data_IF_344707354556
#
_entry.id   IF_344707354556
#
_cell.length_a   1.000
_cell.length_b   1.000
_cell.length_c   1.000
_cell.angle_alpha   90.00
_cell.angle_beta   90.00
_cell.angle_gamma   90.00
#
_symmetry.space_group_name_H-M   'P 1'
#
loop_
_entity.id
_entity.type
_entity.pdbx_description
1 polymer ?
#
# COMPACT_ATOMS: atom_id res chain seq x y z
N UNK A 1 -48.12 -26.69 14.03
CA UNK A 1 -48.29 -26.51 13.43
C UNK A 1 -47.69 -25.13 13.09
N UNK A 2 -48.08 -23.89 13.55
CA UNK A 2 -47.76 -23.49 13.53
C UNK A 2 -46.63 -23.14 14.18
N UNK A 3 -46.46 -23.34 14.97
CA UNK A 3 -45.11 -23.25 15.54
C UNK A 3 -43.58 -23.69 14.24
N UNK A 4 -43.47 -23.78 13.78
CA UNK A 4 -42.65 -23.65 12.67
C UNK A 4 -42.23 -22.85 12.53
N UNK A 5 -42.52 -22.15 12.02
CA UNK A 5 -41.91 -20.74 11.54
C UNK A 5 -41.27 -20.08 12.38
N UNK A 6 -41.01 -20.46 13.40
CA UNK A 6 -40.22 -19.35 13.95
C UNK A 6 -38.83 -19.87 13.59
N UNK A 7 -38.74 -20.52 13.34
CA UNK A 7 -37.51 -21.06 13.19
C UNK A 7 -36.98 -21.10 12.30
N UNK A 8 -37.37 -20.53 11.18
CA UNK A 8 -36.72 -19.71 10.47
C UNK A 8 -35.68 -18.41 10.89
N UNK A 9 -36.28 -17.94 11.33
CA UNK A 9 -35.98 -16.93 11.29
C UNK A 9 -35.05 -16.60 11.71
N UNK A 10 -34.65 -16.84 12.11
CA UNK A 10 -33.30 -17.03 12.97
C UNK A 10 -32.47 -17.06 11.97
N UNK A 11 -31.95 -17.74 11.21
CA UNK A 11 -31.13 -17.88 10.31
C UNK A 11 -30.59 -17.50 10.08
N UNK A 12 -31.31 -16.39 9.17
CA UNK A 12 -30.75 -15.46 8.81
C UNK A 12 -29.87 -14.19 9.73
N UNK A 13 -30.43 -14.55 9.90
CA UNK A 13 -29.19 -13.52 10.31
C UNK A 13 -27.51 -13.39 10.53
N UNK A 14 -27.07 -13.40 10.89
CA UNK A 14 -26.41 -13.87 11.06
C UNK A 14 -25.75 -13.69 10.08
N UNK A 15 -25.63 -14.01 9.50
CA UNK A 15 -24.48 -13.94 8.94
C UNK A 15 -24.71 -13.38 7.88
N UNK A 16 -25.03 -12.85 8.30
CA UNK A 16 -24.96 -12.17 6.80
C UNK A 16 -24.21 -11.21 7.38
N UNK A 17 -24.53 -10.88 7.98
CA UNK A 17 -23.86 -10.00 7.86
C UNK A 17 -22.47 -9.91 8.36
N UNK A 18 -22.18 -9.46 8.96
CA UNK A 18 -21.26 -9.71 9.45
C UNK A 18 -20.48 -9.18 8.21
N UNK A 19 -20.58 -10.39 8.72
CA UNK A 19 -19.15 -10.84 7.79
C UNK A 19 -18.52 -10.57 6.81
N UNK A 20 -19.03 -10.66 5.95
CA UNK A 20 -18.48 -9.96 4.67
C UNK A 20 -17.85 -9.13 4.67
N UNK A 21 -18.18 -8.09 5.22
CA UNK A 21 -17.66 -6.91 5.48
C UNK A 21 -16.23 -7.04 5.91
N UNK A 22 -15.95 -7.78 6.37
CA UNK A 22 -14.24 -7.60 6.80
C UNK A 22 -13.88 -7.67 5.80
N UNK A 23 -13.75 -9.04 4.67
CA UNK A 23 -13.28 -9.18 3.82
C UNK A 23 -13.10 -8.27 2.41
N UNK A 24 -14.02 -7.28 2.41
CA UNK A 24 -13.93 -6.38 1.66
C UNK A 24 -12.78 -5.38 1.31
N UNK A 25 -12.19 -4.98 3.00
CA UNK A 25 -11.22 -4.17 2.47
C UNK A 25 -10.09 -5.03 2.01
N UNK A 26 -10.12 -6.23 2.20
CA UNK A 26 -8.82 -7.28 2.01
C UNK A 26 -8.77 -7.33 0.31
N UNK A 27 -9.83 -6.91 -0.50
CA UNK A 27 -9.60 -7.23 -1.43
C UNK A 27 -9.24 -5.24 -2.79
N UNK A 28 -9.11 -4.32 -1.59
CA UNK A 28 -9.35 -3.37 -2.34
C UNK A 28 -7.64 -3.03 -3.10
N UNK A 29 -7.63 -2.88 -4.46
CA UNK A 29 -6.50 -2.41 -4.97
C UNK A 29 -5.60 -1.43 -4.52
N UNK A 30 -4.54 -1.37 -4.77
CA UNK A 30 -3.84 0.00 -4.59
C UNK A 30 -3.49 0.96 -5.59
N UNK A 31 -3.97 0.42 -6.72
CA UNK A 31 -3.39 1.27 -7.89
C UNK A 31 -4.41 2.68 -8.10
N UNK A 32 -5.82 2.54 -8.03
CA UNK A 32 -6.73 3.72 -7.95
C UNK A 32 -6.69 4.86 -6.71
N UNK A 33 -5.95 4.03 -5.70
CA UNK A 33 -5.21 5.36 -4.66
C UNK A 33 -3.92 5.39 -5.15
N UNK A 34 -3.07 4.98 -5.55
CA UNK A 34 -1.83 5.34 -5.33
C UNK A 34 -1.31 6.18 -6.69
N UNK A 35 -2.69 6.07 -7.68
CA UNK A 35 -2.10 6.85 -8.97
C UNK A 35 -2.79 8.14 -8.71
N UNK A 36 -2.96 8.61 -7.41
CA UNK A 36 -3.71 9.93 -7.73
C UNK A 36 -2.92 10.85 -6.74
N UNK A 37 -2.19 11.83 -7.45
CA UNK A 37 -1.52 12.95 -7.25
C UNK A 37 -0.10 12.58 -6.54
N UNK A 38 0.34 13.62 -5.58
CA UNK A 38 2.04 12.58 -5.45
C UNK A 38 1.99 12.40 -4.07
N UNK A 39 3.66 11.94 -3.35
CA UNK A 39 2.98 11.17 -2.25
C UNK A 39 4.96 11.71 -1.64
N UNK A 40 4.45 11.84 0.09
CA UNK A 40 5.85 11.65 0.64
C UNK A 40 5.96 10.41 0.92
N UNK A 41 7.62 10.11 1.61
CA UNK A 41 6.81 9.04 2.48
C UNK A 41 6.97 9.76 4.19
N UNK A 42 6.45 9.22 4.84
CA UNK A 42 6.32 9.29 5.96
C UNK A 42 6.30 8.78 6.88
N UNK A 43 7.09 7.25 6.84
CA UNK A 43 7.72 6.33 7.31
C UNK A 43 8.52 5.30 6.58
N UNK A 44 9.94 5.25 6.93
CA UNK A 44 10.41 4.19 6.28
C UNK A 44 11.52 3.82 7.31
N UNK A 45 11.63 2.19 7.38
CA UNK A 45 12.12 1.79 8.46
C UNK A 45 13.05 0.73 7.73
N UNK A 46 14.49 0.28 7.83
CA UNK A 46 15.27 -0.56 7.50
C UNK A 46 15.74 -1.54 8.97
N UNK A 47 15.26 -2.96 8.94
CA UNK A 47 16.04 -3.36 9.58
C UNK A 47 15.85 -3.39 11.47
N UNK A 48 14.36 -2.44 11.12
CA UNK A 48 13.96 -1.75 12.63
C UNK A 48 14.27 -0.39 13.05
N UNK A 49 15.21 0.43 12.05
CA UNK A 49 15.92 1.60 12.52
C UNK A 49 14.97 2.17 11.33
N UNK A 50 14.75 3.36 11.70
CA UNK A 50 14.30 4.75 11.44
C UNK A 50 14.87 5.59 10.40
N UNK A 51 14.95 5.85 9.09
CA UNK A 51 15.42 6.28 8.42
C UNK A 51 14.55 7.62 7.77
N UNK A 52 13.30 7.60 8.27
CA UNK A 52 12.39 8.39 7.47
C UNK A 52 13.14 9.80 6.98
N UNK A 53 13.85 10.26 7.80
CA UNK A 53 14.60 11.43 7.53
C UNK A 53 15.64 11.61 6.29
N UNK A 54 15.72 10.06 5.86
CA UNK A 54 16.54 10.52 4.58
C UNK A 54 15.81 10.31 3.55
N UNK A 55 14.63 10.53 3.57
CA UNK A 55 14.00 10.84 2.73
C UNK A 55 13.08 12.14 2.26
N UNK A 56 13.37 13.12 3.38
CA UNK A 56 12.97 14.28 3.30
C UNK A 56 13.25 14.64 1.92
N UNK A 57 12.27 15.94 1.36
CA UNK A 57 11.80 16.89 0.39
C UNK A 57 11.98 15.93 -0.72
N UNK A 58 11.59 14.23 -0.75
CA UNK A 58 11.19 13.36 -1.88
C UNK A 58 10.10 13.52 -2.29
N UNK A 59 9.23 13.41 -3.56
CA UNK A 59 8.04 13.13 -3.83
C UNK A 59 7.96 12.42 -4.47
N UNK A 60 7.44 11.22 -4.82
CA UNK A 60 6.76 9.77 -5.42
C UNK A 60 5.69 10.41 -6.32
N UNK A 61 5.42 9.75 -7.39
CA UNK A 61 3.89 9.86 -8.50
C UNK A 61 4.35 8.79 -8.63
N UNK A 62 2.87 7.79 -8.50
CA UNK A 62 3.20 6.89 -9.57
C UNK A 62 1.77 6.58 -10.75
N UNK A 63 2.46 6.54 -12.09
CA UNK A 63 1.48 7.03 -13.01
C UNK A 63 0.93 5.29 -13.07
N UNK A 64 -0.28 5.99 -13.71
CA UNK A 64 -1.44 4.47 -14.57
C UNK A 64 -0.25 3.65 -15.29
N UNK A 65 0.46 4.09 -16.38
CA UNK A 65 1.55 3.06 -16.96
C UNK A 65 2.25 2.97 -16.61
N UNK A 66 2.78 2.48 -15.26
CA UNK A 66 3.61 1.51 -14.81
C UNK A 66 5.15 2.52 -14.74
N UNK A 67 4.89 3.91 -14.33
CA UNK A 67 5.99 4.63 -14.53
C UNK A 67 5.68 5.53 -13.07
N UNK A 68 7.44 5.01 -12.49
CA UNK A 68 7.16 6.15 -10.87
C UNK A 68 8.38 7.26 -11.13
N UNK A 69 7.97 8.35 -10.60
CA UNK A 69 8.79 9.24 -10.29
C UNK A 69 9.04 9.65 -8.94
N UNK A 70 10.39 10.05 -9.32
CA UNK A 70 11.05 10.46 -7.42
C UNK A 70 10.98 11.81 -8.17
N UNK A 71 11.07 13.37 -7.11
CA UNK A 71 11.34 14.13 -7.37
C UNK A 71 11.73 15.08 -6.12
N UNK A 72 12.57 16.11 -6.36
CA UNK A 72 13.49 16.33 -5.19
C UNK A 72 14.13 17.78 -5.73
N UNK A 73 14.26 19.23 -5.16
CA UNK A 73 15.34 19.93 -5.80
C UNK A 73 14.94 20.38 -7.37
N UNK A 74 13.55 20.02 -8.05
CA UNK A 74 13.55 20.15 -9.60
C UNK A 74 14.61 19.28 -10.28
N UNK A 75 15.21 17.54 -9.31
CA UNK A 75 15.34 16.84 -10.20
C UNK A 75 14.46 15.58 -10.54
N UNK A 76 14.70 14.67 -10.82
CA UNK A 76 13.67 13.41 -11.48
C UNK A 76 14.53 12.42 -11.50
N UNK A 77 14.21 11.52 -10.97
CA UNK A 77 14.54 10.10 -10.81
C UNK A 77 13.35 9.33 -11.69
N UNK A 78 13.36 8.71 -12.53
CA UNK A 78 11.83 7.83 -12.74
C UNK A 78 12.68 5.99 -12.80
N UNK A 79 11.52 5.14 -12.80
CA UNK A 79 11.56 4.07 -12.99
C UNK A 79 10.13 3.03 -13.53
N UNK A 80 9.81 2.02 -12.94
CA UNK A 80 8.73 1.22 -13.06
C UNK A 80 8.11 0.92 -12.01
N UNK A 81 7.41 0.68 -11.59
CA UNK A 81 6.37 0.00 -10.20
C UNK A 81 5.04 -0.37 -11.08
N UNK A 82 4.42 -1.73 -10.54
CA UNK A 82 3.47 -2.89 -10.64
C UNK A 82 2.71 -3.24 -9.38
N UNK A 83 1.28 -3.33 -9.68
CA UNK A 83 0.86 -3.63 -8.46
C UNK A 83 0.45 -5.68 -8.72
N UNK A 84 0.90 -6.21 -8.20
CA UNK A 84 0.10 -7.34 -8.53
C UNK A 84 -0.78 -8.25 -7.25
N UNK A 85 -2.34 -8.11 -7.91
CA UNK A 85 -2.98 -8.21 -7.07
C UNK A 85 -3.66 -9.46 -6.40
N UNK A 86 -2.69 -10.97 -6.59
CA UNK A 86 -3.00 -11.84 -5.91
C UNK A 86 -1.73 -12.03 -4.98
N UNK A 87 -0.70 -11.35 -5.01
CA UNK A 87 0.20 -11.27 -3.74
C UNK A 87 -0.16 -10.14 -2.67
N UNK A 88 -1.51 -9.19 -3.41
CA UNK A 88 -1.24 -8.34 -2.71
C UNK A 88 -0.14 -7.13 -2.53
N UNK A 89 0.84 -6.90 -3.29
CA UNK A 89 2.00 -6.33 -3.43
C UNK A 89 2.25 -5.19 -3.88
N UNK A 90 2.95 -4.29 -4.20
CA UNK A 90 3.58 -3.50 -5.01
C UNK A 90 5.28 -3.75 -5.12
N UNK A 91 5.86 -3.48 -6.68
CA UNK A 91 6.95 -3.49 -6.54
C UNK A 91 7.42 -2.24 -7.52
N UNK A 92 8.72 -1.73 -6.70
CA UNK A 92 9.78 -0.46 -6.98
C UNK A 92 10.77 -0.39 -7.51
N UNK A 93 10.94 -0.11 -8.65
CA UNK A 93 12.69 -0.17 -9.21
C UNK A 93 12.57 1.40 -10.00
N UNK A 94 13.07 2.28 -8.91
CA UNK A 94 14.11 3.61 -9.55
C UNK A 94 14.94 3.04 -10.05
N UNK A 95 15.41 3.63 -11.21
CA UNK A 95 16.31 3.80 -12.04
C UNK A 95 18.04 4.71 -11.60
N UNK A 96 17.99 4.33 -10.32
CA UNK A 96 19.08 5.02 -9.64
C UNK A 96 20.15 4.53 -9.32
N UNK A 97 21.46 5.47 -8.85
CA UNK A 97 22.27 4.96 -7.93
C UNK A 97 22.39 5.74 -7.11
N UNK A 98 21.27 6.49 -6.51
CA UNK A 98 21.58 7.44 -5.21
C UNK A 98 21.11 6.22 -3.99
N UNK A 99 22.09 5.59 -3.05
CA UNK A 99 21.71 4.70 -1.86
C UNK A 99 20.66 5.11 -1.20
N UNK A 100 20.01 6.27 -1.52
CA UNK A 100 18.74 6.72 -0.38
C UNK A 100 17.57 6.16 -1.25
N UNK A 101 17.62 6.17 -2.58
CA UNK A 101 16.60 6.02 -3.33
C UNK A 101 16.54 4.33 -3.88
N UNK A 102 17.81 3.81 -3.56
CA UNK A 102 18.00 2.59 -3.85
C UNK A 102 17.09 1.90 -2.79
N UNK A 103 17.11 2.58 -1.86
CA UNK A 103 16.25 1.55 -1.00
C UNK A 103 14.85 1.14 -1.13
N UNK A 104 14.49 1.79 -1.91
CA UNK A 104 12.90 1.77 -2.24
C UNK A 104 12.59 0.75 -3.21
N UNK A 105 13.64 0.27 -4.10
CA UNK A 105 13.55 -0.71 -5.03
C UNK A 105 13.28 -2.38 -4.29
N UNK A 106 11.98 -2.70 -4.34
CA UNK A 106 11.85 -3.86 -3.32
C UNK A 106 10.79 -4.24 -4.09
N UNK A 107 10.24 -5.38 -3.59
CA UNK A 107 9.02 -5.80 -3.23
C UNK A 107 8.10 -5.45 -1.88
N UNK A 108 7.50 -4.90 -1.68
CA UNK A 108 6.42 -4.40 -0.78
C UNK A 108 5.00 -4.92 -0.33
N UNK A 109 4.64 -5.63 0.46
CA UNK A 109 2.86 -5.90 0.67
C UNK A 109 2.27 -4.67 1.22
N UNK A 110 1.05 -5.11 0.96
CA UNK A 110 0.18 -4.22 1.00
C UNK A 110 -0.68 -4.30 2.88
N UNK A 111 -0.38 -3.58 3.24
CA UNK A 111 -0.84 -3.64 4.79
C UNK A 111 -2.10 -2.58 4.98
N UNK A 112 -2.28 -1.53 4.23
CA UNK A 112 -3.04 -0.77 4.73
C UNK A 112 -3.29 0.49 3.32
N UNK A 113 -4.72 0.61 2.79
CA UNK A 113 -4.97 1.62 2.04
C UNK A 113 -6.10 2.89 2.76
N UNK A 114 -5.61 3.76 3.18
CA UNK A 114 -6.80 4.93 3.70
C UNK A 114 -6.88 5.72 2.31
N UNK A 115 -7.41 6.89 2.12
CA UNK A 115 -7.93 7.69 1.48
C UNK A 115 -6.91 8.56 1.04
N UNK A 116 -5.59 8.99 2.45
CA UNK A 116 -4.44 9.76 2.61
C UNK A 116 -3.46 9.14 2.71
N UNK A 117 -3.71 7.56 2.49
CA UNK A 117 -2.01 7.17 2.87
C UNK A 117 -2.17 5.76 2.56
N UNK A 118 -0.77 4.85 2.54
CA UNK A 118 -0.95 4.10 2.49
C UNK A 118 0.12 3.11 3.16
N UNK A 119 0.65 2.22 3.62
CA UNK A 119 1.41 1.10 4.43
C UNK A 119 1.85 0.23 4.11
N UNK A 120 3.07 -0.29 3.88
CA UNK A 120 3.62 -0.89 3.62
C UNK A 120 4.80 -2.18 3.77
N UNK A 121 4.84 -3.39 3.82
CA UNK A 121 5.38 -3.97 4.69
C UNK A 121 6.56 -5.07 3.36
N UNK A 122 7.82 -4.53 3.84
CA UNK A 122 9.31 -5.28 3.16
C UNK A 122 8.62 -6.63 3.06
N UNK A 123 8.75 -7.63 1.82
CA UNK A 123 8.09 -8.65 1.41
C UNK A 123 9.13 -9.55 2.07
N UNK A 124 10.12 -9.47 2.70
CA UNK A 124 11.65 -10.24 2.96
C UNK A 124 11.29 -10.01 4.01
N UNK A 125 11.40 -8.83 4.88
CA UNK A 125 11.43 -8.81 6.52
C UNK A 125 10.32 -8.08 6.90
N UNK A 126 9.06 -8.16 6.72
CA UNK A 126 8.28 -7.76 7.20
C UNK A 126 8.24 -7.02 8.70
N UNK A 127 8.77 -7.13 9.63
CA UNK A 127 8.84 -6.75 10.63
C UNK A 127 10.02 -5.62 10.74
N UNK A 128 10.87 -5.70 9.89
CA UNK A 128 12.06 -4.69 9.64
C UNK A 128 11.69 -3.81 9.39
N UNK A 129 11.36 -4.29 7.88
CA UNK A 129 11.00 -2.81 6.54
C UNK A 129 9.46 -2.45 6.93
N UNK A 130 9.53 -1.36 7.09
CA UNK A 130 7.91 -0.90 6.52
C UNK A 130 8.09 0.59 5.51
N UNK A 131 7.23 0.72 4.82
CA UNK A 131 7.16 2.00 4.34
C UNK A 131 5.80 2.82 4.59
N UNK A 132 5.57 4.17 4.57
CA UNK A 132 4.44 4.72 4.61
C UNK A 132 4.49 5.97 3.92
N UNK A 133 3.37 6.02 3.04
CA UNK A 133 3.42 7.29 2.40
C UNK A 133 2.17 7.79 2.46
N UNK A 134 2.02 9.62 2.37
CA UNK A 134 1.11 10.14 2.81
C UNK A 134 0.61 10.87 1.68
N UNK A 135 -0.40 11.21 0.97
CA UNK A 135 -0.75 12.39 -0.38
C UNK A 135 -0.53 13.54 0.30
N UNK A 136 0.17 14.37 -0.46
CA UNK A 136 0.35 15.54 -0.12
C UNK A 136 -1.17 16.41 -1.00
#
# INVERSE_FOLDING_TARGET
PLLIFAIKCSVIIYFAACTGIDDYTNTVAATPHVTKGSWKINLFTEEKIDETATFDGYTLTFEQNGKIIARKNGEQITGNWAEDDILKRITINLNTKDPVLAKLNDYWNISNISKSGLSFQNAENPSGGRLQITSL
#
